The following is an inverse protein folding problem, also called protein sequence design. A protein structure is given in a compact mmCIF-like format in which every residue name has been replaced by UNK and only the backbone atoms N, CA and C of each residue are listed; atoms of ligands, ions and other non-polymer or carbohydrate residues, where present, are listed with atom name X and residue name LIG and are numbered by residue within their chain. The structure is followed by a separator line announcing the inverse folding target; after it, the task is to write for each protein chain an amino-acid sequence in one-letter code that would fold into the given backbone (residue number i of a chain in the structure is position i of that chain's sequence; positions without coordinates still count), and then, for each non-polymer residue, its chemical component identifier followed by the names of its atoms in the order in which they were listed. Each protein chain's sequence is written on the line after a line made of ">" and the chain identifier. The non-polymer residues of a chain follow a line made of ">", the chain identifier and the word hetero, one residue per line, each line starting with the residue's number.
data_IF_647563193053
#
_entry.id   IF_647563193053
#
_cell.length_a   1.000
_cell.length_b   1.000
_cell.length_c   1.000
_cell.angle_alpha   90.00
_cell.angle_beta   90.00
_cell.angle_gamma   90.00
#
_symmetry.space_group_name_H-M   'P 1'
#
loop_
_entity.id
_entity.type
_entity.pdbx_description
1 polymer ?
#
# COMPACT_ATOMS: atom_id res chain seq x y z
N UNK A 1 4.56 -3.11 -13.30
CA UNK A 1 2.89 -2.33 -12.60
C UNK A 1 3.34 -1.22 -11.82
N UNK A 2 3.43 -1.50 -10.50
CA UNK A 2 3.78 -0.34 -9.64
C UNK A 2 4.60 0.95 -9.66
N UNK A 3 5.99 0.17 -10.61
CA UNK A 3 7.14 1.59 -11.36
C UNK A 3 5.91 2.27 -12.52
N UNK A 4 5.10 1.75 -13.22
CA UNK A 4 4.88 2.81 -13.75
C UNK A 4 3.96 3.89 -13.57
N UNK A 5 3.46 4.21 -12.44
CA UNK A 5 2.77 4.92 -12.01
C UNK A 5 1.07 5.62 -12.69
N UNK A 6 0.64 4.56 -13.06
CA UNK A 6 -0.58 5.07 -13.88
C UNK A 6 -1.84 4.95 -12.79
N UNK A 7 -1.67 4.18 -11.46
CA UNK A 7 -2.26 4.41 -10.46
C UNK A 7 -1.25 4.71 -8.62
N UNK A 8 -1.68 6.02 -8.47
CA UNK A 8 -0.90 5.95 -7.42
C UNK A 8 -1.16 6.20 -6.17
N UNK A 9 -0.90 6.64 -4.87
CA UNK A 9 -1.33 6.92 -4.12
C UNK A 9 -0.40 7.75 -2.97
N UNK A 10 -0.67 9.14 -3.34
CA UNK A 10 0.32 10.24 -2.83
C UNK A 10 0.11 10.26 -1.46
N UNK A 11 -0.80 10.09 -0.60
CA UNK A 11 -0.77 10.12 0.77
C UNK A 11 -1.60 11.54 0.98
N UNK A 12 -1.77 12.23 -0.11
CA UNK A 12 -3.28 13.14 0.23
C UNK A 12 -4.80 12.51 0.52
N UNK A 13 -5.19 13.53 0.60
CA UNK A 13 -7.01 13.01 0.82
C UNK A 13 -8.26 13.99 1.08
N UNK A 14 -9.13 13.78 0.56
CA UNK A 14 -9.95 14.78 -0.06
C UNK A 14 -10.70 15.18 0.97
N UNK A 15 -11.90 16.60 1.00
CA UNK A 15 -12.50 17.25 1.91
C UNK A 15 -12.94 16.52 3.34
N UNK A 16 -13.22 15.39 2.88
CA UNK A 16 -13.68 14.44 4.48
C UNK A 16 -12.59 13.63 4.82
N UNK A 17 -11.74 13.34 4.24
CA UNK A 17 -9.67 12.68 5.40
C UNK A 17 -10.02 11.30 4.77
N UNK A 18 -10.72 11.13 3.33
CA UNK A 18 -10.68 9.84 2.82
C UNK A 18 -9.13 9.57 1.92
N UNK A 19 -8.31 8.62 2.13
CA UNK A 19 -6.91 8.83 1.72
C UNK A 19 -7.18 9.12 -0.52
N UNK A 20 -6.60 9.78 -0.98
CA UNK A 20 -7.07 9.64 -2.71
C UNK A 20 -5.80 9.02 -3.46
N UNK A 21 -6.61 7.93 -4.15
CA UNK A 21 -5.95 7.34 -5.19
C UNK A 21 -6.39 7.17 -6.59
N UNK A 22 -4.87 8.14 -7.08
CA UNK A 22 -5.25 8.73 -8.37
C UNK A 22 -4.64 7.66 -9.30
N UNK A 23 -5.65 8.30 -10.74
CA UNK A 23 -5.18 7.33 -11.53
C UNK A 23 -5.23 8.11 -12.94
N UNK A 24 -3.83 8.11 -13.92
CA UNK A 24 -3.92 8.76 -14.92
C UNK A 24 -4.08 7.65 -15.79
N UNK A 25 -4.87 7.93 -16.93
CA UNK A 25 -5.36 7.16 -18.37
C UNK A 25 -4.65 7.79 -19.36
N UNK A 26 -3.47 8.12 -19.51
CA UNK A 26 -2.15 9.03 -20.21
C UNK A 26 -1.37 7.87 -20.76
N UNK A 27 -1.23 7.06 -19.48
CA UNK A 27 0.02 6.38 -19.09
C UNK A 27 0.13 4.96 -20.46
N UNK A 28 1.21 5.16 -20.98
CA UNK A 28 1.57 3.74 -22.04
C UNK A 28 1.67 2.55 -21.88
N UNK A 29 1.89 1.79 -20.06
CA UNK A 29 1.40 0.87 -19.62
C UNK A 29 -0.18 -0.09 -19.84
N UNK A 30 -1.10 1.29 -19.81
CA UNK A 30 -2.27 0.21 -20.09
C UNK A 30 -2.48 0.07 -20.96
N UNK A 31 -1.47 -0.16 -22.32
CA UNK A 31 -1.47 -1.07 -23.31
C UNK A 31 -0.74 -2.47 -22.96
N UNK A 32 0.09 -2.25 -21.83
CA UNK A 32 1.03 -3.31 -21.63
C UNK A 32 0.21 -5.03 -21.61
N UNK A 33 1.04 -5.90 -22.39
CA UNK A 33 0.55 -7.09 -21.88
C UNK A 33 0.81 -7.57 -20.12
N UNK A 34 1.13 -7.20 -19.38
CA UNK A 34 1.04 -7.27 -18.31
C UNK A 34 0.35 -7.12 -17.52
N UNK A 35 -0.34 -5.80 -17.80
CA UNK A 35 -1.69 -5.01 -17.62
C UNK A 35 -2.79 -5.39 -17.50
N UNK A 36 -3.02 -6.69 -16.82
CA UNK A 36 -4.33 -6.83 -16.60
C UNK A 36 -5.03 -6.42 -15.58
N UNK A 37 -6.60 -7.04 -15.48
CA UNK A 37 -7.57 -6.36 -14.42
C UNK A 37 -6.91 -7.03 -13.22
N UNK A 38 -6.58 -8.49 -13.34
CA UNK A 38 -6.14 -8.99 -11.86
C UNK A 38 -4.71 -8.58 -11.14
N UNK A 39 -3.65 -8.09 -12.14
CA UNK A 39 -2.62 -7.09 -11.43
C UNK A 39 -3.25 -5.83 -11.35
N UNK A 40 -3.69 -5.56 -11.50
CA UNK A 40 -4.32 -4.23 -11.21
C UNK A 40 -5.27 -4.29 -9.83
N UNK A 41 -5.92 -5.20 -9.81
CA UNK A 41 -6.80 -5.21 -8.65
C UNK A 41 -5.72 -5.67 -7.57
N UNK A 42 -4.78 -6.25 -7.93
CA UNK A 42 -3.46 -6.78 -6.92
C UNK A 42 -3.05 -5.63 -6.18
N UNK A 43 -2.78 -4.44 -7.28
CA UNK A 43 -2.17 -3.36 -6.58
C UNK A 43 -2.63 -2.58 -5.95
N UNK A 44 -4.45 -2.49 -6.43
CA UNK A 44 -5.23 -1.56 -5.91
C UNK A 44 -5.66 -2.00 -4.02
N UNK A 45 -5.56 -3.26 -4.04
CA UNK A 45 -5.90 -3.80 -2.54
C UNK A 45 -4.15 -3.51 -2.23
N UNK A 46 -2.94 -3.78 -2.52
CA UNK A 46 -2.12 -3.58 -1.99
C UNK A 46 -1.94 -1.67 -1.41
N UNK A 47 -2.60 -0.96 -2.72
CA UNK A 47 -2.04 0.47 -1.86
C UNK A 47 -3.75 0.95 -1.10
N UNK A 48 -4.64 0.01 -1.00
CA UNK A 48 -5.58 0.06 -0.06
C UNK A 48 -4.75 -0.26 1.37
N UNK A 49 -4.20 -1.14 1.14
CA UNK A 49 -3.50 -1.98 2.69
C UNK A 49 -2.89 -0.96 3.34
N UNK A 50 -2.21 0.44 2.62
CA UNK A 50 -1.11 1.57 2.97
C UNK A 50 -1.83 2.08 3.90
N UNK A 51 -2.98 2.85 3.59
CA UNK A 51 -3.22 4.20 4.99
C UNK A 51 -3.43 3.90 6.07
N UNK A 52 -3.51 4.76 7.10
CA UNK A 52 -3.39 3.97 8.61
C UNK A 52 -4.84 3.84 8.62
N UNK A 53 -5.49 2.78 9.59
CA UNK A 53 -6.43 2.15 10.44
C UNK A 53 -7.89 3.05 10.41
N UNK A 54 -7.66 4.66 10.40
CA UNK A 54 -8.62 5.31 10.54
C UNK A 54 -8.57 5.76 9.08
N UNK A 55 -8.33 6.29 8.38
CA UNK A 55 -8.59 6.43 6.72
C UNK A 55 -8.95 5.25 5.95
N UNK A 56 -9.02 4.43 6.25
CA UNK A 56 -9.06 2.63 6.21
C UNK A 56 -10.89 2.61 6.18
N UNK A 57 -11.51 2.87 7.81
CA UNK A 57 -12.68 2.56 7.87
C UNK A 57 -13.50 3.26 7.31
N UNK A 58 -12.97 4.93 6.56
CA UNK A 58 -13.65 5.60 5.87
C UNK A 58 -14.22 5.82 3.95
N UNK A 59 -13.49 4.69 3.49
CA UNK A 59 -12.69 4.27 2.28
C UNK A 59 -11.97 5.02 1.77
N UNK A 60 -11.47 4.77 0.57
CA UNK A 60 -10.53 5.63 -0.60
C UNK A 60 -11.59 6.57 -1.54
N UNK A 61 -10.85 7.41 -1.84
CA UNK A 61 -12.15 8.50 -3.15
C UNK A 61 -10.88 7.78 -4.15
N UNK A 62 -11.42 7.56 -5.52
CA UNK A 62 -10.77 7.50 -6.60
C UNK A 62 -10.42 8.57 -7.74
N UNK A 63 -9.93 9.51 -8.00
CA UNK A 63 -10.04 10.07 -9.01
C UNK A 63 -9.14 9.53 -10.02
N UNK A 64 -10.00 9.79 -11.54
CA UNK A 64 -9.33 8.77 -12.81
C UNK A 64 -9.29 10.32 -13.79
N UNK A 65 -8.15 10.80 -13.99
CA UNK A 65 -7.99 11.52 -14.71
C UNK A 65 -7.85 10.76 -16.30
N UNK A 66 -8.90 11.35 -16.72
CA UNK A 66 -9.40 11.12 -18.38
C UNK A 66 -9.69 12.62 -19.10
N UNK A 67 -8.77 13.52 -18.99
CA UNK A 67 -8.58 14.73 -19.44
C UNK A 67 -8.13 14.03 -20.97
N UNK A 68 -7.08 13.18 -21.06
CA UNK A 68 -6.43 12.71 -22.41
C UNK A 68 -6.93 11.86 -23.13
N UNK A 69 -7.33 10.84 -22.70
CA UNK A 69 -7.69 9.29 -23.09
C UNK A 69 -9.00 8.60 -22.38
N UNK A 70 -9.59 8.22 -22.38
CA UNK A 70 -10.31 7.46 -21.97
C UNK A 70 -10.03 6.29 -20.81
N UNK A 71 -10.71 6.40 -19.64
CA UNK A 71 -10.14 4.85 -19.26
C UNK A 71 -9.92 3.59 -19.70
N UNK A 72 -9.36 2.67 -19.68
CA UNK A 72 -9.09 1.16 -20.14
C UNK A 72 -10.73 0.83 -19.76
N UNK A 73 -11.50 0.04 -19.73
CA UNK A 73 -12.25 -1.25 -19.50
C UNK A 73 -11.71 -2.11 -18.41
N UNK A 74 -10.06 -2.18 -18.40
CA UNK A 74 -9.72 -3.10 -17.60
C UNK A 74 -9.85 -2.51 -16.02
N UNK A 75 -9.80 -1.01 -15.85
CA UNK A 75 -9.70 -0.59 -14.77
C UNK A 75 -11.41 -0.62 -14.18
N UNK A 76 -12.15 -0.75 -15.21
CA UNK A 76 -13.51 -0.82 -13.95
C UNK A 76 -13.17 -2.53 -13.67
N UNK A 77 -13.05 -3.41 -14.67
CA UNK A 77 -12.82 -4.72 -13.94
C UNK A 77 -12.07 -4.80 -12.71
N UNK A 78 -10.99 -4.07 -12.95
CA UNK A 78 -10.47 -4.77 -11.52
C UNK A 78 -10.91 -4.06 -10.12
N UNK A 79 -11.44 -2.46 -10.56
CA UNK A 79 -11.87 -1.92 -9.16
C UNK A 79 -13.59 -2.69 -9.14
N UNK A 80 -14.36 -3.28 -9.71
CA UNK A 80 -15.13 -4.36 -9.45
C UNK A 80 -14.56 -5.64 -8.60
N UNK A 81 -13.78 -5.81 -8.60
CA UNK A 81 -13.15 -7.20 -7.79
C UNK A 81 -12.47 -6.50 -6.47
N UNK A 82 -11.91 -5.46 -6.40
CA UNK A 82 -11.57 -5.09 -5.33
C UNK A 82 -12.34 -5.02 -4.61
N UNK A 83 -14.02 -4.71 -4.50
CA UNK A 83 -15.20 -4.01 -4.00
C UNK A 83 -15.32 -5.45 -3.95
N UNK A 84 -15.47 -6.88 -4.54
CA UNK A 84 -15.75 -7.86 -4.19
C UNK A 84 -14.72 -8.48 -3.15
N UNK A 85 -13.88 -8.49 -3.36
CA UNK A 85 -12.82 -8.55 -2.11
C UNK A 85 -12.55 -7.76 -0.85
N UNK A 86 -12.87 -6.82 -1.01
CA UNK A 86 -12.98 -6.18 -0.07
C UNK A 86 -14.46 -4.37 0.16
N UNK A 87 -15.31 -4.64 0.14
CA UNK A 87 -16.13 -4.12 0.03
C UNK A 87 -16.01 -3.15 1.27
N UNK A 88 -16.19 -1.54 0.34
CA UNK A 88 -16.06 -0.37 1.12
C UNK A 88 -14.58 0.05 1.43
N UNK A 89 -13.91 -0.62 0.49
CA UNK A 89 -12.55 -0.09 0.59
C UNK A 89 -12.64 1.05 -0.76
N UNK A 90 -13.19 1.18 -1.66
CA UNK A 90 -13.49 2.03 -2.59
C UNK A 90 -14.68 3.05 -2.15
N UNK A 91 -14.90 3.99 -1.59
CA UNK A 91 -15.91 4.98 -1.59
C UNK A 91 -16.77 5.48 -2.30
N UNK A 92 -15.71 6.44 -3.29
CA UNK A 92 -15.89 6.95 -4.54
C UNK A 92 -14.92 6.97 -5.65
N UNK A 93 -15.89 6.84 -6.75
CA UNK A 93 -15.12 7.27 -7.96
C UNK A 93 -15.03 8.88 -9.23
N UNK A 94 -14.70 9.70 -8.94
CA UNK A 94 -14.39 10.66 -9.66
C UNK A 94 -13.88 10.66 -11.01
N UNK A 95 -14.35 10.77 -12.17
CA UNK A 95 -13.90 10.59 -13.27
C UNK A 95 -13.67 12.06 -13.97
N UNK A 96 -12.85 12.49 -14.13
CA UNK A 96 -12.21 13.40 -14.30
C UNK A 96 -12.05 13.68 -16.00
N UNK A 97 -12.69 13.84 -16.71
CA UNK A 97 -13.56 13.97 -18.34
C UNK A 97 -14.46 15.40 -19.22
N UNK A 98 -13.61 15.35 -20.43
CA UNK A 98 -14.19 16.28 -20.84
C UNK A 98 -15.45 15.90 -21.57
N UNK A 99 -16.77 16.36 -21.69
CA UNK A 99 -18.34 16.22 -22.01
C UNK A 99 -18.52 15.00 -23.09
N UNK A 100 -17.51 14.76 -24.07
CA UNK A 100 -17.88 13.82 -25.28
C UNK A 100 -17.24 12.55 -25.33
N UNK A 101 -16.45 11.97 -23.90
CA UNK A 101 -15.96 11.07 -23.83
C UNK A 101 -16.81 9.75 -22.63
N UNK A 102 -18.35 10.41 -22.90
CA UNK A 102 -19.42 9.80 -21.62
C UNK A 102 -19.98 8.39 -22.21
N UNK A 103 -19.29 7.96 -23.51
CA UNK A 103 -20.45 6.45 -24.00
C UNK A 103 -20.31 5.16 -23.71
N UNK A 104 -19.37 5.17 -22.19
CA UNK A 104 -19.29 3.86 -21.24
C UNK A 104 -19.72 4.34 -20.06
N UNK A 105 -20.74 4.40 -19.16
CA UNK A 105 -20.69 3.99 -18.28
C UNK A 105 -20.65 2.77 -17.62
N UNK A 106 -19.36 2.37 -17.28
CA UNK A 106 -19.48 1.43 -16.60
C UNK A 106 -19.96 1.61 -14.86
N UNK A 107 -20.65 1.28 -14.55
CA UNK A 107 -21.36 1.54 -13.03
C UNK A 107 -20.32 0.32 -12.59
N UNK A 108 -20.05 1.12 -10.88
CA UNK A 108 -19.96 0.09 -9.66
C UNK A 108 -20.71 0.31 -9.20
N UNK A 109 -21.51 -1.61 -8.80
CA UNK A 109 -22.61 -1.42 -7.59
C UNK A 109 -21.75 -1.32 -6.22
N UNK A 110 -22.53 -0.20 -5.76
CA UNK A 110 -22.08 -0.06 -4.47
C UNK A 110 -21.31 1.41 -4.41
N UNK A 111 -20.86 1.66 -5.57
CA UNK A 111 -19.91 2.60 -5.41
C UNK A 111 -20.72 3.93 -5.82
N UNK A 112 -20.27 4.86 -5.26
CA UNK A 112 -20.85 6.72 -5.91
C UNK A 112 -19.97 6.98 -7.10
N UNK A 113 -20.48 6.95 -8.27
CA UNK A 113 -19.63 7.45 -9.55
C UNK A 113 -19.81 8.67 -10.18
N UNK A 114 -19.48 9.84 -10.03
CA UNK A 114 -19.16 11.26 -10.28
C UNK A 114 -18.31 11.14 -11.81
N UNK A 115 -19.05 12.16 -12.56
CA UNK A 115 -18.04 12.71 -13.76
C UNK A 115 -17.74 14.06 -13.49
N UNK A 116 -16.86 14.81 -13.20
CA UNK A 116 -16.19 15.83 -13.32
C UNK A 116 -15.99 16.75 -15.05
N UNK A 117 -16.38 17.39 -15.41
CA UNK A 117 -15.83 18.12 -16.22
C UNK A 117 -15.17 19.32 -16.41
N UNK A 118 -14.60 19.36 -15.16
CA UNK A 118 -13.45 20.64 -15.00
C UNK A 118 -12.34 20.45 -13.57
N UNK A 119 -11.06 20.54 -13.22
CA UNK A 119 -10.69 20.75 -12.26
C UNK A 119 -10.92 21.73 -11.17
N UNK A 120 -11.77 23.22 -11.68
CA UNK A 120 -12.44 23.71 -10.67
C UNK A 120 -13.60 22.68 -9.98
N UNK A 121 -14.58 21.63 -10.90
CA UNK A 121 -15.57 21.08 -10.33
C UNK A 121 -14.88 19.90 -9.10
N UNK A 122 -13.81 19.23 -9.72
CA UNK A 122 -12.75 18.27 -8.94
C UNK A 122 -12.37 19.25 -6.92
N UNK A 123 -12.02 20.60 -7.42
CA UNK A 123 -11.89 21.22 -6.05
C UNK A 123 -13.21 21.22 -5.11
N UNK A 124 -13.69 21.16 -5.64
CA UNK A 124 -15.12 20.82 -4.86
C UNK A 124 -15.13 19.79 -3.67
N UNK A 125 -14.44 18.59 -4.14
CA UNK A 125 -14.00 17.68 -3.59
C UNK A 125 -13.07 17.32 -2.46
N UNK A 126 -11.68 18.07 -3.29
CA UNK A 126 -10.49 17.66 -3.16
C UNK A 126 -9.72 19.71 -3.11
N UNK A 127 -8.86 19.48 -1.80
CA UNK A 127 -8.24 20.74 -1.78
C UNK A 127 -7.73 20.92 -2.91
N UNK A 128 -6.66 21.77 -3.64
CA UNK A 128 -5.72 22.41 -4.30
C UNK A 128 -4.33 22.06 -3.62
N UNK A 129 -4.15 21.74 -2.26
CA UNK A 129 -3.27 21.91 -1.84
C UNK A 129 -2.98 20.24 -1.77
N UNK A 130 -4.11 19.55 -1.77
CA UNK A 130 -4.26 17.78 -1.68
C UNK A 130 -4.04 17.17 -2.77
N UNK A 131 -3.87 18.12 -4.08
CA UNK A 131 -3.77 17.87 -5.35
C UNK A 131 -2.50 17.68 -5.98
N UNK A 132 -1.88 16.48 -6.82
CA UNK A 132 -0.10 17.33 -7.38
C UNK A 132 -0.79 17.81 -8.54
N UNK A 133 0.47 18.69 -9.05
CA UNK A 133 1.09 19.59 -10.07
C UNK A 133 -0.31 19.17 -11.82
N UNK A 134 -0.17 17.98 -12.02
CA UNK A 134 -0.80 17.24 -12.53
C UNK A 134 -2.70 17.45 -12.83
N UNK A 135 -2.85 17.77 -11.51
CA UNK A 135 -4.20 17.89 -11.63
C UNK A 135 -4.34 19.84 -11.06
N UNK A 136 -3.55 20.38 -11.05
CA UNK A 136 -3.63 22.14 -10.87
C UNK A 136 -3.37 22.11 -9.12
N UNK A 137 -2.79 21.11 -8.98
CA UNK A 137 -2.69 21.73 -7.10
C UNK A 137 -1.21 21.76 -6.79
N UNK A 138 -1.01 21.67 -5.59
CA UNK A 138 0.62 21.79 -4.63
C UNK A 138 0.98 20.80 -3.49
N UNK A 139 0.31 19.78 -3.84
CA UNK A 139 0.85 18.50 -3.54
C UNK A 139 1.66 18.26 -3.77
N UNK A 140 3.01 18.20 -3.27
CA UNK A 140 4.04 17.41 -3.42
C UNK A 140 4.61 16.06 -3.52
N UNK A 141 4.31 15.43 -4.80
CA UNK A 141 3.94 13.78 -5.10
C UNK A 141 5.24 13.78 -6.58
N UNK A 142 6.46 12.73 -5.98
CA UNK A 142 7.45 11.89 -6.95
C UNK A 142 6.91 10.51 -7.11
N UNK A 143 6.16 10.04 -7.72
CA UNK A 143 6.05 8.42 -7.94
C UNK A 143 7.39 7.77 -7.89
N UNK A 144 8.24 8.16 -8.04
CA UNK A 144 9.71 7.35 -8.44
C UNK A 144 10.10 7.48 -6.61
N UNK A 145 10.38 8.63 -6.15
CA UNK A 145 10.75 8.86 -4.66
C UNK A 145 10.14 7.82 -3.88
N UNK A 146 8.60 8.17 -3.98
CA UNK A 146 7.83 6.78 -3.26
C UNK A 146 7.54 5.53 -3.54
N UNK A 147 8.02 5.01 -4.53
CA UNK A 147 8.18 3.20 -4.91
C UNK A 147 9.83 3.50 -4.56
N UNK A 148 10.49 4.00 -4.43
CA UNK A 148 12.03 4.11 -3.85
C UNK A 148 12.30 3.95 -2.28
N UNK A 149 11.26 4.45 -1.63
CA UNK A 149 10.40 4.67 -0.22
C UNK A 149 10.13 3.50 0.45
N UNK A 150 9.21 3.02 -0.46
CA UNK A 150 8.88 1.54 -0.18
C UNK A 150 9.83 0.29 -0.89
N UNK A 151 10.73 0.28 -1.68
CA UNK A 151 11.68 -0.57 -1.91
C UNK A 151 12.23 -0.85 -0.49
N UNK A 152 12.96 0.30 0.18
CA UNK A 152 13.54 -0.07 1.08
C UNK A 152 12.85 -0.66 2.75
N UNK A 153 11.63 0.34 2.66
CA UNK A 153 10.40 0.10 3.78
C UNK A 153 10.33 -1.53 3.76
N UNK A 154 10.07 -2.03 2.97
CA UNK A 154 9.35 -3.37 2.62
C UNK A 154 10.55 -4.58 3.49
N UNK A 155 11.15 -4.70 2.71
CA UNK A 155 12.45 -5.23 3.11
C UNK A 155 12.83 -5.04 4.64
N UNK A 156 12.66 -4.40 4.75
CA UNK A 156 12.89 -3.49 6.50
C UNK A 156 11.94 -4.50 7.08
N UNK A 157 10.96 -4.00 7.31
CA UNK A 157 9.55 -4.31 7.70
C UNK A 157 9.77 -5.84 7.50
N UNK A 158 9.48 -6.85 6.71
CA UNK A 158 9.58 -8.20 6.40
C UNK A 158 11.00 -8.77 7.15
N UNK A 159 12.01 -8.05 7.85
CA UNK A 159 13.19 -8.25 8.09
C UNK A 159 12.84 -8.25 9.79
N UNK A 160 12.51 -7.21 10.00
CA UNK A 160 11.61 -6.76 11.68
C UNK A 160 10.66 -8.05 11.92
N UNK A 161 9.86 -8.32 11.35
CA UNK A 161 9.02 -9.13 11.49
C UNK A 161 9.30 -10.32 11.50
N UNK A 162 10.33 -11.22 10.71
CA UNK A 162 11.26 -12.38 10.92
C UNK A 162 12.08 -12.31 12.11
N UNK A 163 12.53 -11.35 12.74
CA UNK A 163 13.35 -11.52 13.46
C UNK A 163 12.28 -11.37 14.91
N UNK A 164 11.15 -10.34 14.78
CA UNK A 164 10.61 -10.56 15.82
C UNK A 164 9.49 -12.36 15.89
N UNK A 165 9.54 -13.01 14.84
CA UNK A 165 8.93 -14.32 15.07
C UNK A 165 9.88 -15.21 15.46
N UNK A 166 11.16 -14.96 15.08
CA UNK A 166 12.33 -16.23 15.79
C UNK A 166 12.82 -15.96 17.10
N UNK A 167 12.40 -14.01 17.48
CA UNK A 167 12.68 -14.04 19.47
C UNK A 167 11.49 -14.80 19.81
N UNK A 168 10.49 -14.60 19.43
CA UNK A 168 8.91 -15.10 20.13
C UNK A 168 9.21 -16.98 19.87
N UNK A 169 9.37 -17.57 18.58
CA UNK A 169 10.03 -18.73 18.84
C UNK A 169 10.86 -19.37 20.08
N UNK A 170 12.24 -18.59 20.01
CA UNK A 170 12.78 -19.05 20.84
C UNK A 170 12.49 -18.66 22.49
N UNK A 171 11.26 -17.70 22.90
CA UNK A 171 10.75 -17.57 23.94
C UNK A 171 9.95 -18.70 24.50
N UNK A 172 9.28 -18.60 23.68
CA UNK A 172 8.58 -19.98 23.60
C UNK A 172 9.04 -21.26 23.37
N UNK A 173 9.81 -21.43 23.39
CA UNK A 173 10.84 -22.84 23.63
C UNK A 173 11.69 -23.23 24.80
N UNK A 174 12.04 -22.14 25.18
CA UNK A 174 12.46 -21.31 26.53
C UNK A 174 12.15 -22.18 27.77
N UNK A 175 10.90 -21.25 27.80
CA UNK A 175 9.68 -21.30 28.44
C UNK A 175 9.41 -23.10 28.68
N UNK A 176 8.86 -23.71 27.15
CA UNK A 176 8.48 -25.21 27.71
C UNK A 176 9.58 -25.68 27.89
N UNK A 177 10.88 -25.67 27.74
CA UNK A 177 12.23 -26.12 28.27
C UNK A 177 12.17 -25.83 30.03
N UNK A 178 12.03 -25.14 30.32
CA UNK A 178 11.88 -24.69 32.06
C UNK A 178 11.01 -25.50 32.63
N UNK A 179 9.83 -25.63 31.88
CA UNK A 179 8.60 -26.37 32.80
C UNK A 179 9.02 -27.74 32.42
N UNK A 180 9.82 -28.55 31.57
CA UNK A 180 9.87 -29.44 31.59
C UNK A 180 11.15 -29.90 32.64
N UNK A 181 11.75 -28.94 33.18
CA UNK A 181 13.51 -29.39 33.60
C UNK A 181 13.18 -29.87 35.21
N UNK A 182 11.52 -29.76 36.11
CA UNK A 182 11.54 -30.45 36.83
C UNK A 182 11.75 -31.36 36.63
N UNK A 183 11.53 -32.45 35.57
CA UNK A 183 11.33 -33.67 35.38
C UNK A 183 12.32 -35.07 34.51
N UNK A 184 13.10 -33.37 33.53
CA UNK A 184 14.11 -34.09 32.74
C UNK A 184 15.67 -33.70 33.36
N UNK A 185 16.77 -34.14 32.66
CA UNK A 185 18.38 -34.14 32.86
C UNK A 185 18.54 -32.77 33.15
N UNK A 186 19.03 -31.70 33.93
CA UNK A 186 19.34 -30.68 33.95
C UNK A 186 20.44 -30.01 32.90
N UNK A 187 21.05 -31.29 32.68
CA UNK A 187 22.61 -30.97 31.23
C UNK A 187 22.06 -31.03 29.89
N UNK A 188 20.88 -31.72 29.77
CA UNK A 188 19.74 -31.48 28.37
C UNK A 188 19.39 -29.87 28.55
N UNK A 189 18.79 -29.67 29.57
CA UNK A 189 17.84 -28.38 29.57
C UNK A 189 19.42 -27.02 29.24
N UNK A 190 20.12 -27.33 29.89
CA UNK A 190 21.29 -26.38 29.77
C UNK A 190 21.71 -26.26 27.99
N UNK A 191 22.00 -27.34 27.39
CA UNK A 191 22.60 -27.54 26.61
C UNK A 191 21.65 -26.71 25.37
N UNK A 192 20.17 -27.01 25.44
CA UNK A 192 19.07 -26.48 24.96
C UNK A 192 19.25 -24.92 25.01
N UNK A 193 19.25 -23.99 26.07
CA UNK A 193 19.59 -22.82 26.04
C UNK A 193 20.63 -22.50 25.54
N UNK A 194 21.52 -22.96 25.09
CA UNK A 194 23.30 -22.45 24.94
C UNK A 194 22.65 -22.62 23.31
N UNK A 195 21.87 -23.53 22.26
CA UNK A 195 21.45 -24.08 21.34
C UNK A 195 20.70 -22.73 20.26
N UNK A 196 19.75 -22.46 21.56
CA UNK A 196 18.58 -21.27 21.31
C UNK A 196 19.08 -19.97 21.18
N UNK A 197 20.17 -19.58 22.45
CA UNK A 197 20.90 -18.53 22.20
C UNK A 197 21.83 -18.45 20.61
N UNK A 198 22.43 -19.23 20.80
CA UNK A 198 23.39 -18.98 19.60
C UNK A 198 22.84 -19.38 18.09
N UNK A 199 21.58 -19.68 17.91
CA UNK A 199 20.55 -19.17 17.15
C UNK A 199 20.04 -17.93 17.04
N UNK A 200 19.65 -17.64 18.04
CA UNK A 200 19.69 -15.64 17.75
C UNK A 200 20.17 -15.09 18.01
N UNK A 201 21.74 -15.19 18.39
CA UNK A 201 22.51 -14.30 18.14
C UNK A 201 23.62 -14.17 16.74
N UNK A 202 22.87 -15.72 16.17
CA UNK A 202 24.15 -15.90 14.76
C UNK A 202 22.92 -15.46 13.79
N UNK A 203 21.24 -15.06 14.16
CA UNK A 203 20.16 -15.37 12.62
C UNK A 203 21.13 -13.84 12.07
N UNK A 204 21.05 -13.87 11.02
CA UNK A 204 21.70 -12.35 10.13
C UNK A 204 20.61 -11.74 9.73
N UNK A 205 19.33 -12.04 9.67
CA UNK A 205 18.32 -10.73 9.56
C UNK A 205 18.46 -10.24 11.30
N UNK A 206 18.36 -10.33 12.46
CA UNK A 206 18.52 -9.65 13.56
C UNK A 206 19.80 -9.15 13.83
N UNK A 207 21.11 -9.45 13.37
CA UNK A 207 22.01 -8.83 13.13
C UNK A 207 22.10 -7.65 12.17
N UNK A 208 21.45 -7.93 11.22
CA UNK A 208 21.39 -6.84 10.76
C UNK A 208 20.35 -5.64 10.65
N UNK A 209 19.30 -6.08 11.84
CA UNK A 209 18.14 -5.04 12.55
C UNK A 209 19.33 -4.35 13.40
N UNK A 210 19.93 -4.69 13.83
CA UNK A 210 20.76 -4.63 15.42
C UNK A 210 21.78 -3.57 14.82
N UNK A 211 22.29 -3.97 13.59
CA UNK A 211 23.19 -3.25 12.66
C UNK A 211 23.11 -1.76 12.31
N UNK A 212 22.52 -2.35 11.28
CA UNK A 212 21.83 -1.34 10.62
C UNK A 212 20.36 -0.45 11.00
N UNK A 213 19.38 -1.40 11.68
CA UNK A 213 18.57 -0.58 11.37
C UNK A 213 18.28 1.14 11.98
N UNK A 214 18.90 1.35 12.70
CA UNK A 214 19.24 2.88 13.35
C UNK A 214 19.28 3.32 12.28
N UNK A 215 20.52 3.17 10.91
CA UNK A 215 20.56 4.18 10.01
C UNK A 215 19.29 3.99 9.15
N UNK A 216 18.51 2.56 8.78
CA UNK A 216 17.17 2.65 8.04
C UNK A 216 16.20 3.37 8.38
N UNK A 217 15.73 3.73 9.23
CA UNK A 217 14.70 4.29 10.09
C UNK A 217 14.85 5.90 10.22
N UNK A 218 16.46 6.12 10.40
CA UNK A 218 16.74 7.93 10.46
C UNK A 218 16.72 7.87 8.94
N UNK A 219 17.31 7.58 8.30
CA UNK A 219 16.77 7.47 6.17
C UNK A 219 14.91 7.78 6.81
N UNK A 220 14.28 7.07 6.55
CA UNK A 220 12.90 7.02 7.07
C UNK A 220 12.22 8.27 6.90
N UNK A 221 12.86 8.42 8.08
CA UNK A 221 11.99 9.94 8.97
C UNK A 221 12.47 11.27 8.14
N UNK A 222 13.39 11.14 7.45
CA UNK A 222 13.74 12.46 6.63
C UNK A 222 13.20 12.50 5.03
N UNK A 223 12.77 11.08 4.36
CA UNK A 223 12.49 10.86 3.15
C UNK A 223 10.84 11.26 3.66
#
# INVERSE_FOLDING_TARGET
>A
LLRSGIICLPGSSDRLGRALLLVTTSGSAWGAAWCSSAELARLILYLCSLPRREAKDIGLMVVVDARKQPPAPVLFSALRSVQSVSPGCIHSVLLLAEKELVAQRERLPGVQMETLTSLKALGRHVDSSQLPPELDGAFPYCHGEWVQFFQKLHPFTSGLRQASELLQCCIQELRSTDALAGTQDVAAGIRRHQELMQKVLSDPQLVRVQREGGFVLARLRRE
#
